data_IF_786719735128
#
_entry.id   IF_786719735128
#
_cell.length_a   1.000
_cell.length_b   1.000
_cell.length_c   1.000
_cell.angle_alpha   90.00
_cell.angle_beta   90.00
_cell.angle_gamma   90.00
#
_symmetry.space_group_name_H-M   'P 1'
#
loop_
_entity.id
_entity.type
_entity.pdbx_description
1 polymer ?
#
# COMPACT_ATOMS: atom_id res chain seq x y z
N UNK A 1 -9.18 -12.26 12.10
CA UNK A 1 -7.80 -12.15 12.83
C UNK A 1 -7.12 -13.37 12.05
N UNK A 2 -7.49 -15.03 12.58
CA UNK A 2 -6.96 -15.96 12.17
C UNK A 2 -6.80 -16.26 10.41
N UNK A 3 -7.53 -16.34 10.14
CA UNK A 3 -7.46 -16.41 8.52
C UNK A 3 -6.44 -15.75 7.95
N UNK A 4 -6.03 -14.73 8.51
CA UNK A 4 -5.26 -13.13 7.80
C UNK A 4 -3.62 -14.13 8.72
N UNK A 5 -4.10 -14.51 10.18
CA UNK A 5 -2.89 -14.99 10.41
C UNK A 5 -2.53 -15.94 9.66
N UNK A 6 -2.93 -17.18 9.25
CA UNK A 6 -2.87 -18.30 8.42
C UNK A 6 -1.74 -17.59 7.14
N UNK A 7 -2.46 -16.47 6.07
CA UNK A 7 -1.99 -16.15 5.19
C UNK A 7 -0.90 -15.55 4.82
N UNK A 8 -1.08 -14.04 6.02
CA UNK A 8 -0.26 -13.16 6.24
C UNK A 8 1.40 -13.51 6.90
N UNK A 9 1.36 -14.74 7.85
CA UNK A 9 2.02 -14.99 8.95
C UNK A 9 2.77 -16.07 8.05
N UNK A 10 1.73 -17.33 8.62
CA UNK A 10 2.61 -18.65 8.21
C UNK A 10 2.92 -18.51 6.59
N UNK A 11 1.85 -18.26 5.77
CA UNK A 11 2.22 -17.78 4.22
C UNK A 11 3.45 -17.72 3.96
N UNK A 12 4.04 -15.91 4.52
CA UNK A 12 5.58 -15.49 4.18
C UNK A 12 6.43 -16.47 4.60
N UNK A 13 6.48 -17.14 6.06
CA UNK A 13 7.36 -17.89 6.39
C UNK A 13 7.50 -19.09 5.71
N UNK A 14 6.74 -20.04 5.12
CA UNK A 14 6.30 -20.59 3.91
C UNK A 14 7.45 -20.11 2.81
N UNK A 15 7.09 -19.45 2.45
CA UNK A 15 7.15 -18.89 1.06
C UNK A 15 9.19 -18.57 1.26
N UNK A 16 9.40 -17.90 2.34
CA UNK A 16 10.87 -17.64 2.61
C UNK A 16 11.53 -18.58 3.03
N UNK A 17 10.65 -19.92 3.34
CA UNK A 17 11.57 -21.15 3.85
C UNK A 17 11.51 -21.94 2.38
N UNK A 18 10.78 -21.72 1.78
CA UNK A 18 10.91 -22.88 0.19
C UNK A 18 12.13 -21.53 -0.78
N UNK A 19 11.90 -20.76 -0.78
CA UNK A 19 12.69 -20.06 -1.67
C UNK A 19 14.36 -19.50 -1.14
N UNK A 20 14.70 -20.32 0.60
CA UNK A 20 16.29 -19.99 0.48
C UNK A 20 16.09 -21.69 0.33
N UNK A 21 15.83 -22.63 0.32
CA UNK A 21 15.98 -24.47 0.07
C UNK A 21 16.09 -24.53 -1.26
N UNK A 22 15.60 -23.75 -2.15
CA UNK A 22 15.28 -23.84 -3.43
C UNK A 22 16.45 -22.69 -4.23
N UNK A 23 17.49 -22.55 -3.35
CA UNK A 23 18.31 -21.15 -3.72
C UNK A 23 17.85 -20.22 -4.73
N UNK A 24 17.01 -19.86 -4.10
CA UNK A 24 16.41 -18.59 -4.84
C UNK A 24 17.04 -17.08 -4.88
N UNK A 25 17.33 -16.49 -5.58
CA UNK A 25 18.52 -15.32 -5.22
C UNK A 25 17.76 -14.53 -4.41
N UNK A 26 16.77 -14.07 -4.51
CA UNK A 26 15.93 -12.80 -3.95
C UNK A 26 14.78 -12.63 -3.82
N UNK A 27 14.09 -12.64 -2.55
CA UNK A 27 12.17 -12.39 -2.40
C UNK A 27 11.92 -10.84 -2.43
N UNK A 28 11.24 -10.25 -3.16
CA UNK A 28 10.80 -8.91 -2.63
C UNK A 28 9.23 -9.61 -2.14
N UNK A 29 9.73 -8.74 -0.72
CA UNK A 29 8.48 -9.02 0.14
C UNK A 29 7.43 -7.53 -0.01
N UNK A 30 5.79 -8.03 -0.52
CA UNK A 30 4.95 -6.92 -0.07
C UNK A 30 4.62 -6.63 0.90
N UNK A 31 5.40 -5.19 1.52
CA UNK A 31 4.59 -4.93 2.97
C UNK A 31 3.90 -3.88 2.76
N UNK A 32 3.85 -3.33 4.08
CA UNK A 32 2.33 -2.02 3.67
C UNK A 32 2.66 -1.23 4.99
N UNK A 33 2.49 0.07 4.68
CA UNK A 33 2.42 1.50 5.47
C UNK A 33 1.66 1.32 6.55
N UNK A 34 0.83 0.34 6.98
CA UNK A 34 0.17 0.05 7.90
C UNK A 34 0.97 -0.34 8.97
N UNK A 35 2.42 -0.82 9.12
CA UNK A 35 3.05 -0.54 10.26
C UNK A 35 3.59 0.31 10.65
N UNK A 36 3.44 1.37 10.38
CA UNK A 36 3.71 3.52 11.17
C UNK A 36 2.32 3.12 11.92
N UNK A 37 1.04 3.05 11.96
CA UNK A 37 -0.11 3.10 12.54
C UNK A 37 -0.12 4.85 12.57
N UNK A 38 -0.51 4.83 13.33
CA UNK A 38 -0.35 6.46 13.97
C UNK A 38 0.36 7.42 13.96
N UNK A 39 0.95 8.37 13.84
CA UNK A 39 1.86 8.95 13.71
C UNK A 39 1.95 10.22 13.36
N UNK A 40 2.66 11.30 14.71
CA UNK A 40 2.73 12.80 14.65
C UNK A 40 3.93 13.22 13.68
N UNK A 41 4.74 12.15 12.76
CA UNK A 41 5.56 12.81 12.33
C UNK A 41 5.55 12.28 10.83
N UNK A 42 5.18 13.46 10.01
CA UNK A 42 5.38 13.31 8.32
C UNK A 42 6.46 14.08 7.81
N UNK A 43 6.50 13.96 6.24
CA UNK A 43 6.18 12.19 6.19
C UNK A 43 7.52 11.36 6.67
N UNK A 44 6.32 9.70 6.58
CA UNK A 44 6.96 8.65 7.50
C UNK A 44 8.21 8.50 6.82
N UNK A 45 9.44 8.52 7.52
CA UNK A 45 10.62 7.40 6.69
C UNK A 45 10.76 5.72 7.34
N UNK A 46 11.39 4.93 6.86
CA UNK A 46 11.38 3.89 7.09
C UNK A 46 12.35 3.46 8.72
N UNK A 47 12.59 4.41 8.90
CA UNK A 47 13.49 4.52 10.54
C UNK A 47 12.54 4.96 11.73
N UNK A 48 11.12 5.53 11.23
CA UNK A 48 10.11 5.88 12.14
C UNK A 48 9.90 4.80 13.40
N UNK A 49 9.48 4.76 14.25
CA UNK A 49 9.05 3.30 14.91
C UNK A 49 7.62 2.98 14.70
N UNK A 50 7.05 1.95 14.47
CA UNK A 50 6.73 0.94 14.09
C UNK A 50 5.50 0.88 14.91
N UNK A 51 3.85 1.41 14.95
CA UNK A 51 3.02 1.02 15.78
C UNK A 51 1.63 0.69 15.63
N UNK A 52 1.48 -0.45 14.46
CA UNK A 52 0.46 -1.22 14.44
C UNK A 52 -0.92 -1.02 14.59
N UNK A 53 -1.85 -0.25 14.39
CA UNK A 53 -3.36 -0.22 14.83
C UNK A 53 -4.46 -1.31 14.49
N UNK A 54 -3.86 -2.10 13.91
CA UNK A 54 -4.67 -3.69 13.13
C UNK A 54 -3.48 -4.84 13.30
N UNK A 55 -4.34 -5.77 12.99
CA UNK A 55 -3.72 -7.04 13.68
C UNK A 55 -2.72 -7.64 12.32
N UNK A 56 -3.37 -6.93 10.78
CA UNK A 56 -3.11 -7.27 9.33
C UNK A 56 -1.71 -5.84 9.69
N UNK A 57 -1.53 -5.06 10.28
CA UNK A 57 -0.50 -4.07 9.82
C UNK A 57 0.95 -5.17 11.25
N UNK A 58 0.69 -5.40 11.78
CA UNK A 58 1.56 -6.26 12.79
C UNK A 58 1.71 -7.39 11.91
N UNK A 59 1.25 -7.93 11.35
CA UNK A 59 1.53 -9.46 10.39
C UNK A 59 2.54 -8.92 9.41
N UNK A 60 2.07 -7.53 8.69
CA UNK A 60 2.76 -7.20 7.71
C UNK A 60 4.11 -6.54 8.01
N UNK A 61 4.17 -6.25 9.55
CA UNK A 61 5.69 -5.77 9.96
C UNK A 61 6.48 -7.03 10.19
N UNK A 62 5.31 -7.90 11.25
CA UNK A 62 6.50 -9.64 11.15
C UNK A 62 6.90 -10.05 10.14
N UNK A 63 6.68 -9.64 8.64
CA UNK A 63 6.92 -10.18 7.68
C UNK A 63 7.97 -9.72 7.34
N UNK A 64 8.28 -8.43 7.01
CA UNK A 64 9.66 -7.23 7.24
C UNK A 64 10.80 -7.80 8.20
N UNK A 65 10.58 -8.46 9.49
CA UNK A 65 11.19 -8.81 10.27
C UNK A 65 11.92 -10.12 9.94
N UNK A 66 10.91 -10.85 9.42
CA UNK A 66 11.39 -12.31 9.07
C UNK A 66 12.41 -12.16 8.06
N UNK A 67 11.85 -11.24 6.80
CA UNK A 67 12.61 -11.40 5.43
C UNK A 67 13.89 -10.71 6.14
N UNK A 68 13.98 -10.07 7.14
CA UNK A 68 15.65 -9.51 7.37
C UNK A 68 16.49 -10.78 7.82
N UNK A 69 15.58 -11.71 8.78
CA UNK A 69 16.19 -12.98 9.73
C UNK A 69 16.80 -13.67 8.63
N UNK A 70 16.11 -13.94 7.43
CA UNK A 70 16.28 -15.12 6.57
C UNK A 70 17.50 -14.40 5.64
N UNK A 71 17.49 -13.15 5.87
CA UNK A 71 19.11 -12.45 5.15
C UNK A 71 19.80 -12.85 5.79
N UNK A 72 19.86 -12.41 7.27
CA UNK A 72 20.97 -12.23 8.43
C UNK A 72 21.68 -13.64 8.42
N UNK A 73 20.46 -14.88 8.39
CA UNK A 73 20.53 -16.28 8.83
C UNK A 73 21.00 -17.24 7.87
N UNK A 74 19.96 -16.74 6.84
CA UNK A 74 20.20 -17.89 5.99
C UNK A 74 20.56 -17.64 4.61
N UNK A 75 21.22 -16.49 4.71
CA UNK A 75 21.96 -15.91 3.57
C UNK A 75 21.01 -15.64 2.22
N UNK A 76 19.64 -15.37 2.10
CA UNK A 76 18.61 -15.13 0.85
C UNK A 76 18.43 -13.63 0.65
N UNK A 77 18.66 -12.94 -0.29
CA UNK A 77 18.84 -11.83 -0.52
C UNK A 77 16.99 -11.91 -0.29
N UNK A 78 16.74 -10.74 0.52
CA UNK A 78 15.31 -10.01 0.63
C UNK A 78 15.06 -7.98 1.09
N UNK A 79 13.81 -8.02 0.06
CA UNK A 79 14.22 -6.55 0.59
C UNK A 79 12.70 -6.15 0.52
N UNK A 80 12.01 -5.10 1.62
CA UNK A 80 10.83 -5.37 1.82
C UNK A 80 9.93 -3.66 1.15
N UNK A 81 8.92 -4.14 0.50
CA UNK A 81 8.58 -2.91 -0.27
C UNK A 81 6.96 -2.18 0.77
N UNK A 82 7.13 -1.11 1.67
CA UNK A 82 6.32 -0.74 2.17
C UNK A 82 5.01 0.27 0.96
N UNK A 83 3.81 -0.71 0.69
CA UNK A 83 3.12 0.17 -0.54
C UNK A 83 2.39 1.00 0.55
N UNK A 84 1.98 2.02 0.09
CA UNK A 84 1.08 3.12 0.60
C UNK A 84 -0.09 3.31 -0.39
N UNK A 85 -1.66 3.26 -0.24
CA UNK A 85 -2.54 3.10 -0.58
C UNK A 85 -2.45 3.24 -1.83
N UNK A 86 -2.51 1.75 -2.74
CA UNK A 86 -2.52 1.22 -4.17
C UNK A 86 -3.70 1.61 -4.87
N UNK A 87 -3.97 2.08 -5.81
CA UNK A 87 -4.99 2.54 -6.93
C UNK A 87 -4.16 2.11 -8.30
N UNK A 88 -5.62 2.01 -9.56
CA UNK A 88 -4.81 1.60 -10.69
C UNK A 88 -6.05 0.16 -10.91
N UNK A 89 -5.97 0.11 -12.49
CA UNK A 89 -6.58 -0.61 -13.28
C UNK A 89 -6.90 -2.33 -12.51
N UNK A 90 -7.95 -2.48 -12.64
CA UNK A 90 -8.28 -4.07 -12.39
C UNK A 90 -8.51 -4.41 -10.54
N UNK A 91 -8.60 -2.99 -9.89
CA UNK A 91 -8.69 -2.96 -8.61
C UNK A 91 -9.89 -3.83 -7.72
N UNK A 92 -9.92 -4.07 -7.07
CA UNK A 92 -10.96 -4.98 -6.18
C UNK A 92 -12.23 -3.58 -6.00
N UNK A 93 -13.49 -3.61 -6.70
CA UNK A 93 -14.41 -2.61 -6.32
C UNK A 93 -15.40 -3.23 -5.40
N UNK A 94 -15.32 -4.43 -4.55
CA UNK A 94 -16.38 -4.82 -3.61
C UNK A 94 -15.47 -5.91 -2.65
N UNK A 95 -15.96 -5.50 -1.59
CA UNK A 95 -15.70 -7.62 -0.43
C UNK A 95 -13.94 -6.90 0.36
N UNK A 96 -13.92 -7.47 1.44
CA UNK A 96 -13.02 -6.74 2.32
C UNK A 96 -11.98 -6.01 1.66
N UNK A 97 -11.06 -6.58 0.47
CA UNK A 97 -10.33 -5.82 0.41
C UNK A 97 -9.98 -4.59 -0.68
N UNK A 98 -11.36 -3.84 -0.67
CA UNK A 98 -11.78 -2.91 -1.81
C UNK A 98 -11.33 -1.79 -1.43
N UNK A 99 -10.63 -0.78 -1.97
CA UNK A 99 -9.57 0.50 -1.73
C UNK A 99 -10.97 1.04 -1.99
N UNK A 100 -10.95 2.36 -1.15
CA UNK A 100 -11.46 3.53 -1.49
C UNK A 100 -12.14 4.06 -2.91
N UNK A 101 -11.26 4.14 -3.57
CA UNK A 101 -11.91 4.32 -4.90
C UNK A 101 -12.66 3.46 -5.65
N UNK A 102 -12.37 1.89 -5.94
CA UNK A 102 -13.31 1.37 -6.10
C UNK A 102 -14.79 1.67 -5.66
N UNK A 103 -14.39 1.70 -4.11
CA UNK A 103 -15.82 1.16 -3.60
C UNK A 103 -16.76 2.35 -3.78
N UNK A 104 -16.01 3.50 -4.01
CA UNK A 104 -17.13 4.50 -4.59
C UNK A 104 -17.45 4.86 -5.71
N UNK A 105 -16.55 3.91 -6.80
CA UNK A 105 -16.86 3.56 -7.83
C UNK A 105 -18.50 2.98 -8.23
N UNK A 106 -18.12 1.54 -7.65
CA UNK A 106 -19.08 0.24 -7.33
C UNK A 106 -20.63 1.04 -6.77
N UNK A 107 -20.73 1.46 -5.40
CA UNK A 107 -21.38 2.15 -5.11
C UNK A 107 -21.99 3.41 -5.94
N UNK A 108 -21.35 4.04 -6.91
CA UNK A 108 -22.69 5.28 -8.06
C UNK A 108 -22.68 4.42 -8.73
N UNK A 109 -22.24 2.64 -9.39
CA UNK A 109 -22.63 2.44 -10.40
C UNK A 109 -23.83 1.64 -9.87
N UNK A 110 -24.26 1.20 -8.69
CA UNK A 110 -25.35 0.83 -7.93
C UNK A 110 -26.80 2.06 -8.16
N UNK A 111 -26.06 3.10 -8.07
CA UNK A 111 -27.18 4.15 -7.70
C UNK A 111 -27.31 4.61 -6.42
N UNK A 112 -26.19 4.27 -5.52
CA UNK A 112 -25.96 4.18 -4.24
C UNK A 112 -25.05 5.92 -4.35
N UNK A 113 -25.53 6.47 -3.19
CA UNK A 113 -24.32 7.45 -2.09
C UNK A 113 -22.83 6.56 -1.89
N UNK A 114 -22.01 7.23 -2.18
CA UNK A 114 -20.44 7.08 -2.04
C UNK A 114 -20.41 7.25 0.03
N UNK A 115 -19.82 6.24 0.19
CA UNK A 115 -19.88 6.48 1.77
C UNK A 115 -18.83 6.75 2.47
N UNK A 116 -18.75 7.90 2.99
CA UNK A 116 -17.47 8.53 3.58
C UNK A 116 -17.53 8.53 5.25
N UNK A 117 -16.19 7.93 5.33
CA UNK A 117 -16.01 7.43 6.86
C UNK A 117 -15.94 8.92 7.59
N UNK A 118 -16.57 8.77 8.69
CA UNK A 118 -16.18 11.04 9.52
C UNK A 118 -16.26 12.10 9.07
N UNK A 119 -15.74 12.67 8.92
CA UNK A 119 -15.55 13.94 7.86
C UNK A 119 -15.12 13.84 6.35
N UNK A 120 -13.95 12.76 6.04
CA UNK A 120 -13.73 12.80 4.90
C UNK A 120 -12.21 13.68 4.54
N UNK A 121 -11.52 14.40 6.03
CA UNK A 121 -10.78 15.50 5.88
C UNK A 121 -9.30 14.09 6.08
N UNK A 122 -9.62 12.88 6.99
CA UNK A 122 -8.44 11.93 6.42
C UNK A 122 -8.06 11.41 5.59
N UNK A 123 -6.40 12.13 5.32
CA UNK A 123 -5.25 12.07 3.96
C UNK A 123 -4.71 11.09 3.60
N UNK A 124 -4.53 10.70 2.58
CA UNK A 124 -3.99 9.39 2.38
C UNK A 124 -2.85 9.47 0.87
N UNK A 125 -1.47 8.70 1.09
CA UNK A 125 -0.73 8.93 -0.01
C UNK A 125 -0.93 7.94 -1.09
N UNK A 126 -1.79 8.45 -2.28
CA UNK A 126 -2.01 7.24 -3.08
C UNK A 126 -1.09 6.94 -4.18
N UNK A 127 -0.68 6.13 -4.33
CA UNK A 127 0.33 5.45 -5.33
C UNK A 127 -0.41 4.63 -6.18
N UNK A 128 0.34 4.79 -7.42
CA UNK A 128 -0.32 3.74 -9.26
C UNK A 128 0.24 2.42 -9.24
N UNK A 129 -0.58 1.55 -9.09
CA UNK A 129 -0.41 0.39 -9.29
C UNK A 129 0.94 0.04 -9.98
N UNK A 130 0.83 0.88 -11.12
CA UNK A 130 2.43 0.58 -12.22
C UNK A 130 3.23 1.37 -12.27
N UNK A 131 3.54 1.90 -10.83
CA UNK A 131 4.87 2.59 -9.77
C UNK A 131 5.02 1.69 -9.04
N UNK A 132 4.27 0.75 -8.58
CA UNK A 132 4.56 -0.46 -7.41
C UNK A 132 4.77 -1.78 -8.41
N UNK A 133 4.48 -1.89 -9.39
CA UNK A 133 5.08 -2.99 -10.40
C UNK A 133 6.44 -2.39 -10.58
N UNK A 134 6.62 -1.40 -11.03
CA UNK A 134 8.37 -0.98 -11.50
C UNK A 134 8.78 -0.73 -10.38
N UNK A 135 8.81 -0.69 -8.72
CA UNK A 135 9.28 -0.77 -7.89
C UNK A 135 9.93 -2.26 -7.75
N UNK A 136 8.66 -3.02 -8.22
CA UNK A 136 9.17 -4.69 -7.73
C UNK A 136 10.29 -5.10 -8.13
N UNK A 137 10.22 -4.70 -9.91
CA UNK A 137 11.25 -5.09 -10.68
C UNK A 137 12.18 -4.75 -10.30
N UNK A 138 12.73 -3.32 -10.12
CA UNK A 138 14.05 -2.17 -9.52
C UNK A 138 14.37 -3.06 -8.62
N UNK A 139 13.40 -3.43 -7.70
CA UNK A 139 13.66 -4.40 -6.14
C UNK A 139 14.30 -5.15 -6.23
N UNK A 140 13.88 -6.26 -7.55
CA UNK A 140 14.61 -7.44 -7.77
C UNK A 140 15.45 -7.24 -8.18
N UNK A 141 16.06 -6.50 -9.28
CA UNK A 141 17.10 -5.94 -9.97
C UNK A 141 18.62 -5.08 -9.17
N UNK A 142 17.96 -4.39 -8.73
CA UNK A 142 19.04 -3.68 -7.70
C UNK A 142 20.35 -4.26 -6.68
N UNK A 143 21.19 -3.72 -6.97
CA UNK A 143 22.52 -4.50 -6.51
C UNK A 143 23.18 -3.69 -5.10
N UNK A 144 22.23 -2.98 -4.89
CA UNK A 144 22.02 -1.84 -3.93
C UNK A 144 21.07 -2.05 -2.67
N UNK A 145 20.21 -3.65 -2.53
CA UNK A 145 19.37 -4.30 -1.67
C UNK A 145 19.44 -5.54 -2.03
N UNK A 146 19.41 -6.44 -0.89
CA UNK A 146 19.69 -7.90 -0.82
C UNK A 146 19.32 -7.85 0.78
N UNK A 147 19.61 -7.34 1.68
CA UNK A 147 19.82 -7.61 3.48
C UNK A 147 18.80 -7.06 4.25
N UNK A 148 17.59 -7.42 3.80
CA UNK A 148 16.30 -7.22 4.31
C UNK A 148 16.07 -5.45 4.41
N UNK A 149 16.30 -4.78 3.61
CA UNK A 149 16.20 -3.57 3.31
C UNK A 149 14.56 -3.72 3.70
N UNK A 150 14.06 -2.05 3.95
CA UNK A 150 12.29 -1.53 4.30
C UNK A 150 12.91 -0.15 3.25
N UNK A 151 12.15 -0.36 2.21
CA UNK A 151 12.04 0.60 1.46
C UNK A 151 10.22 1.08 1.35
N UNK A 152 9.90 2.33 1.48
CA UNK A 152 8.50 2.96 1.17
C UNK A 152 8.69 3.72 -0.08
N UNK A 153 7.53 2.68 -0.64
CA UNK A 153 6.36 3.00 -1.95
C UNK A 153 5.28 3.72 -2.32
N UNK A 154 5.53 5.20 -1.56
CA UNK A 154 4.49 5.72 -1.78
C UNK A 154 4.48 7.02 -2.77
N UNK A 155 4.06 7.88 -3.40
CA UNK A 155 3.98 8.76 -4.29
C UNK A 155 4.64 10.39 -3.64
N UNK A 156 4.58 10.44 -2.58
CA UNK A 156 5.21 11.40 -1.51
C UNK A 156 4.26 12.89 -1.96
N UNK A 157 2.88 13.04 -2.07
CA UNK A 157 1.54 13.29 -2.22
C UNK A 157 0.73 12.79 -1.84
N UNK A 158 0.03 13.60 -1.11
CA UNK A 158 -1.60 12.85 -0.66
C UNK A 158 -3.13 13.47 -0.21
N UNK A 159 -4.08 12.93 -0.80
CA UNK A 159 -5.05 13.80 -1.10
C UNK A 159 -6.05 13.34 0.49
N UNK A 160 -7.17 14.34 0.31
CA UNK A 160 -8.42 14.01 1.62
C UNK A 160 -9.37 12.83 0.84
N UNK A 161 -9.98 12.00 1.70
CA UNK A 161 -11.17 11.38 1.00
C UNK A 161 -12.22 11.71 0.61
N UNK A 162 -12.32 13.19 1.11
CA UNK A 162 -13.23 14.64 0.28
C UNK A 162 -12.67 14.71 -1.49
N UNK A 163 -11.52 15.00 -1.11
CA UNK A 163 -11.01 15.11 -2.94
C UNK A 163 -11.06 14.18 -3.59
N UNK A 164 -10.71 12.70 -2.80
CA UNK A 164 -10.97 11.97 -4.20
C UNK A 164 -12.36 11.70 -4.27
N UNK A 165 -13.78 11.80 -3.70
CA UNK A 165 -14.86 11.16 -3.64
C UNK A 165 -15.60 12.74 -4.67
N UNK A 166 -15.36 13.66 -4.28
CA UNK A 166 -15.23 15.21 -5.27
C UNK A 166 -14.06 14.83 -7.21
N UNK A 167 -13.82 14.02 -7.20
CA UNK A 167 -12.90 13.90 -8.33
C UNK A 167 -14.10 13.09 -9.24
N UNK A 168 -15.12 11.66 -8.21
CA UNK A 168 -15.28 10.43 -8.66
C UNK A 168 -16.88 10.85 -8.79
N UNK A 169 -17.79 11.73 -7.74
CA UNK A 169 -19.16 12.65 -7.80
C UNK A 169 -19.38 13.33 -6.96
N UNK A 170 -20.86 13.70 -7.09
CA UNK A 170 -21.50 14.81 -6.24
C UNK A 170 -21.98 14.16 -4.95
N UNK A 171 -22.49 12.79 -5.46
CA UNK A 171 -23.33 11.89 -4.99
C UNK A 171 -22.45 10.75 -3.58
N UNK A 172 -22.76 11.51 -2.28
CA UNK A 172 -21.84 11.66 -1.02
C UNK A 172 -22.42 11.51 0.59
N UNK A 173 -22.02 10.64 1.13
CA UNK A 173 -23.05 11.00 2.57
C UNK A 173 -22.04 10.26 3.60
N UNK A 174 -21.93 10.99 4.36
CA UNK A 174 -21.20 10.56 5.51
C UNK A 174 -21.59 9.68 6.67
N UNK A 175 -20.56 9.05 6.92
CA UNK A 175 -21.31 7.59 7.62
C UNK A 175 -20.28 7.56 9.16
N UNK A 176 -20.22 6.64 10.37
CA UNK A 176 -19.46 6.93 11.37
C UNK A 176 -18.35 6.32 10.97
N UNK A 177 -17.21 7.30 12.06
CA UNK A 177 -15.80 7.17 11.56
C UNK A 177 -15.72 5.83 12.32
N UNK A 178 -14.41 5.29 11.61
CA UNK A 178 -13.25 3.94 11.70
C UNK A 178 -12.10 4.79 12.69
N UNK A 179 -11.46 3.42 13.37
CA UNK A 179 -10.11 4.26 13.89
C UNK A 179 -9.51 3.71 13.04
N UNK A 180 -8.43 4.56 12.03
CA UNK A 180 -7.22 5.09 11.44
C UNK A 180 -6.35 6.28 11.19
N UNK A 181 -5.51 6.11 10.88
CA UNK A 181 -4.48 7.30 10.90
C UNK A 181 -5.19 8.33 10.78
N UNK A 182 -4.90 9.71 11.22
CA UNK A 182 -5.89 10.77 10.28
C UNK A 182 -4.95 11.14 9.07
N UNK A 183 -3.84 10.95 8.76
CA UNK A 183 -3.14 11.06 7.63
C UNK A 183 -1.83 9.94 7.36
N UNK A 184 -1.45 9.91 5.75
CA UNK A 184 -0.61 8.99 5.73
C UNK A 184 0.02 10.25 4.44
N UNK A 185 1.47 10.01 4.43
CA UNK A 185 2.10 10.63 3.48
C UNK A 185 3.78 10.02 3.39
N UNK A 186 4.54 9.33 2.47
CA UNK A 186 5.56 8.31 2.13
C UNK A 186 6.70 9.20 2.35
N UNK A 187 7.55 9.60 2.76
CA UNK A 187 9.02 9.57 2.08
C UNK A 187 9.92 8.89 1.13
N UNK A 188 10.14 8.86 -0.17
CA UNK A 188 10.21 8.29 -0.79
C UNK A 188 12.19 8.10 -1.39
N UNK A 189 12.51 8.89 -0.55
CA UNK A 189 14.18 9.66 -0.78
C UNK A 189 14.78 8.10 -0.94
N UNK A 190 14.49 7.42 -0.28
CA UNK A 190 15.28 5.84 -0.06
C UNK A 190 14.68 4.80 -1.23
N UNK A 191 13.87 4.64 -1.67
CA UNK A 191 13.34 4.12 -3.11
C UNK A 191 14.52 4.91 -4.17
N UNK A 192 14.56 6.29 -3.99
CA UNK A 192 15.27 6.85 -5.07
C UNK A 192 16.14 6.01 -5.45
N UNK A 193 16.96 6.58 -4.27
CA UNK A 193 18.56 6.28 -3.58
C UNK A 193 18.74 4.43 -4.39
N UNK A 194 18.30 3.75 -3.44
CA UNK A 194 18.66 2.55 -3.90
C UNK A 194 18.12 1.67 -4.96
N UNK A 195 16.61 1.89 -5.71
CA UNK A 195 16.28 1.80 -6.62
C UNK A 195 16.64 2.48 -7.95
N UNK A 196 16.20 3.96 -7.80
CA UNK A 196 16.33 4.71 -8.99
C UNK A 196 14.79 4.76 -8.95
N UNK A 197 14.07 4.76 -8.19
CA UNK A 197 12.68 4.48 -8.43
C UNK A 197 11.89 5.78 -8.30
N UNK A 198 11.21 6.46 -9.25
CA UNK A 198 10.35 7.95 -9.09
C UNK A 198 8.81 7.58 -9.46
N UNK A 199 8.20 7.87 -8.52
CA UNK A 199 6.26 7.64 -8.98
C UNK A 199 6.17 8.67 -10.37
N UNK A 200 5.14 7.95 -10.94
CA UNK A 200 5.10 8.76 -12.68
C UNK A 200 3.66 8.60 -12.77
N UNK A 201 2.48 8.17 -11.49
CA UNK A 201 1.40 7.90 -11.80
C UNK A 201 0.70 9.35 -11.02
N UNK A 202 -0.77 9.82 -11.98
CA UNK A 202 -1.19 10.89 -11.29
C UNK A 202 -2.61 10.47 -11.11
N UNK A 203 -3.45 10.75 -9.77
CA UNK A 203 -4.53 10.60 -9.39
C UNK A 203 -5.86 11.50 -10.33
N UNK A 204 -5.25 12.60 -10.17
CA UNK A 204 -5.99 13.90 -11.13
C UNK A 204 -6.38 13.29 -12.46
N UNK A 205 -5.63 12.57 -13.45
CA UNK A 205 -5.59 12.35 -14.81
C UNK A 205 -5.81 11.19 -14.74
N UNK A 206 -5.50 10.23 -13.69
CA UNK A 206 -6.25 8.58 -13.97
C UNK A 206 -7.70 8.46 -13.32
N UNK A 207 -8.20 9.11 -12.07
CA UNK A 207 -9.73 8.72 -11.66
C UNK A 207 -10.88 9.28 -13.37
N UNK A 208 -10.79 10.59 -14.14
CA UNK A 208 -11.51 10.78 -14.81
C UNK A 208 -11.30 9.75 -15.80
N UNK A 209 -10.28 9.06 -16.22
CA UNK A 209 -10.09 8.25 -17.37
C UNK A 209 -11.03 6.74 -16.59
N UNK A 210 -10.81 6.64 -15.78
CA UNK A 210 -11.22 5.17 -14.87
C UNK A 210 -12.91 4.85 -15.14
N UNK A 211 -12.79 6.53 -14.41
CA UNK A 211 -14.68 6.78 -14.77
C UNK A 211 -15.51 6.41 -15.58
N UNK A 212 -14.77 6.71 -16.92
CA UNK A 212 -15.39 6.64 -18.10
C UNK A 212 -15.41 5.24 -18.47
N UNK A 213 -14.22 4.08 -18.25
CA UNK A 213 -14.04 3.46 -18.56
C UNK A 213 -14.91 1.67 -17.59
N UNK A 214 -15.46 2.31 -16.60
CA UNK A 214 -16.50 2.17 -15.84
C UNK A 214 -17.75 2.75 -16.17
N UNK A 215 -17.85 3.13 -17.43
CA UNK A 215 -19.14 4.18 -17.77
C UNK A 215 -19.92 4.81 -16.54
N UNK A 216 -19.39 5.50 -15.40
CA UNK A 216 -19.69 6.91 -14.96
C UNK A 216 -19.52 8.42 -15.41
N UNK A 217 -19.58 7.86 -16.89
CA UNK A 217 -19.38 9.51 -17.75
C UNK A 217 -20.90 9.97 -17.42
N UNK A 218 -21.02 11.50 -16.58
CA UNK A 218 -22.18 11.90 -16.39
C UNK A 218 -21.28 13.16 -17.24
#
# INVERSE_FOLDING_TARGET
PVEYEVNNTIGTLNVLKCASDAGVRRVVYSASSSAYGDTDKLPSVESDPVNPLSPYGAQKYYGEVMCKMFSEVYGLETVSLRYFNIYGERQNVGGAYAMVIGIFVDQLLKGEPMTIRGDGEQRRDFTYVGDVVNANILASQSEKVGNGEVINIGNGDNRSINEIADMIGDNKVNVDPVIEPPETLADNSKARELLGWEPKGNINTWIPKYKKEMGLDV
#
